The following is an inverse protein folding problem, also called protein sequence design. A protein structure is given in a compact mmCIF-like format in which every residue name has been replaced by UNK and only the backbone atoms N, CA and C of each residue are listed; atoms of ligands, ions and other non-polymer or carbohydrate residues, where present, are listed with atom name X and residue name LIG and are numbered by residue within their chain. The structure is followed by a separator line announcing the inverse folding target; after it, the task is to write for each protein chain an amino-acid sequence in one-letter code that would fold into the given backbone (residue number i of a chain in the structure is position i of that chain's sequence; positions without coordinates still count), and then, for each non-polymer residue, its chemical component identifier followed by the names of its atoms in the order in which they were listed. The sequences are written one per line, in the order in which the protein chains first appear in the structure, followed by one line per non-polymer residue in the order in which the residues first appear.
data_IF_564337939221
#
_entry.id   IF_564337939221
#
_cell.length_a   1.000
_cell.length_b   1.000
_cell.length_c   1.000
_cell.angle_alpha   90.00
_cell.angle_beta   90.00
_cell.angle_gamma   90.00
#
_symmetry.space_group_name_H-M   'P 1'
#
loop_
_entity.id
_entity.type
_entity.pdbx_description
1 polymer ?
#
# COMPACT_ATOMS: atom_id res chain seq x y z
N UNK A 1 -27.29 -4.82 11.70
CA UNK A 1 -27.57 -4.30 10.14
C UNK A 1 -25.95 -4.53 10.07
N UNK A 2 -25.40 -4.77 9.00
CA UNK A 2 -24.06 -5.67 8.36
C UNK A 2 -23.25 -3.91 8.78
N UNK A 3 -21.95 -4.28 9.19
CA UNK A 3 -20.83 -3.24 9.35
C UNK A 3 -19.78 -3.90 9.12
N UNK A 4 -19.16 -3.26 8.10
CA UNK A 4 -17.79 -3.26 7.26
C UNK A 4 -16.78 -2.99 7.59
N UNK A 5 -15.86 -3.55 8.51
CA UNK A 5 -14.71 -3.01 9.18
C UNK A 5 -12.93 -3.40 8.91
N UNK A 6 -13.44 -4.18 7.50
CA UNK A 6 -12.17 -4.47 7.14
C UNK A 6 -11.69 -3.96 5.84
N UNK A 7 -11.34 -2.47 6.24
CA UNK A 7 -11.16 -0.92 4.89
C UNK A 7 -9.91 -1.27 4.93
N UNK A 8 -8.96 -2.00 5.37
CA UNK A 8 -7.84 -2.12 5.11
C UNK A 8 -7.67 -3.27 4.10
N UNK A 9 -8.31 -4.25 4.19
CA UNK A 9 -8.26 -5.57 2.85
C UNK A 9 -8.84 -4.63 1.60
N UNK A 10 -10.41 -4.11 1.60
CA UNK A 10 -10.52 -3.35 0.45
C UNK A 10 -11.70 -1.90 0.95
N UNK A 11 -12.72 -1.82 0.29
CA UNK A 11 -13.59 -0.52 0.55
C UNK A 11 -14.28 -0.42 -0.59
N UNK A 12 -15.68 -0.33 0.18
CA UNK A 12 -16.92 -0.11 -0.87
C UNK A 12 -16.32 1.29 -1.58
N UNK A 13 -16.71 1.24 -3.45
CA UNK A 13 -16.34 2.49 -4.19
C UNK A 13 -17.49 3.20 -4.08
N UNK A 14 -16.54 4.41 -3.77
CA UNK A 14 -17.09 5.75 -3.42
C UNK A 14 -18.60 6.26 -5.21
N UNK A 15 -19.50 6.30 -5.09
CA UNK A 15 -20.48 6.91 -5.70
C UNK A 15 -20.07 7.72 -6.43
N UNK A 16 -19.24 9.22 -6.82
CA UNK A 16 -18.60 9.52 -7.21
C UNK A 16 -17.36 8.88 -8.13
N UNK A 17 -16.87 7.77 -7.97
CA UNK A 17 -15.89 7.00 -8.60
C UNK A 17 -16.52 5.65 -9.07
N UNK A 18 -17.67 5.23 -8.52
CA UNK A 18 -18.37 4.46 -10.08
C UNK A 18 -19.23 5.17 -10.70
N UNK A 19 -19.52 6.32 -10.71
CA UNK A 19 -20.50 7.27 -11.08
C UNK A 19 -19.27 7.88 -12.79
N UNK A 20 -17.97 8.27 -12.45
CA UNK A 20 -16.84 8.50 -13.46
C UNK A 20 -16.43 7.18 -14.05
N UNK A 21 -16.24 6.36 -13.52
CA UNK A 21 -15.80 4.57 -14.22
C UNK A 21 -17.30 4.52 -14.76
N UNK A 22 -18.18 4.75 -14.83
CA UNK A 22 -19.42 4.28 -16.16
C UNK A 22 -19.06 5.06 -17.16
N UNK A 23 -18.99 6.89 -16.68
CA UNK A 23 -18.81 7.71 -17.81
C UNK A 23 -17.71 7.44 -18.49
N UNK A 24 -16.50 7.06 -18.04
CA UNK A 24 -15.50 6.32 -18.89
C UNK A 24 -15.68 5.06 -19.96
N UNK A 25 -16.54 4.09 -19.15
CA UNK A 25 -16.69 3.36 -19.91
C UNK A 25 -17.46 3.26 -20.99
N UNK A 26 -18.53 4.57 -21.23
CA UNK A 26 -19.22 5.15 -22.18
C UNK A 26 -18.36 5.76 -23.27
N UNK A 27 -16.86 6.16 -23.43
CA UNK A 27 -16.06 6.74 -23.72
C UNK A 27 -15.65 5.71 -25.48
N UNK A 28 -15.73 5.38 -26.41
CA UNK A 28 -15.56 4.57 -27.36
C UNK A 28 -13.85 4.82 -27.86
N UNK A 29 -13.23 4.28 -28.51
CA UNK A 29 -12.20 4.60 -29.29
C UNK A 29 -10.64 4.35 -28.72
N UNK A 30 -9.81 3.81 -29.17
CA UNK A 30 -8.10 3.14 -28.86
C UNK A 30 -7.38 4.66 -28.71
N UNK A 31 -6.69 5.30 -27.54
CA UNK A 31 -6.31 6.09 -27.05
C UNK A 31 -4.59 6.43 -28.12
N UNK A 32 -4.52 5.26 -28.27
CA UNK A 32 -3.58 5.48 -29.13
C UNK A 32 -3.42 5.80 -31.00
N UNK A 33 -5.24 5.98 -31.22
CA UNK A 33 -5.53 6.18 -32.74
C UNK A 33 -5.77 7.69 -32.62
N UNK A 34 -5.66 8.08 -34.12
CA UNK A 34 -5.24 9.71 -34.74
C UNK A 34 -6.66 10.34 -34.70
N UNK A 35 -7.67 9.22 -35.26
CA UNK A 35 -8.50 10.03 -35.20
C UNK A 35 -9.55 10.55 -34.09
N UNK A 36 -10.97 11.63 -34.01
CA UNK A 36 -11.09 12.16 -33.01
C UNK A 36 -11.69 11.36 -32.13
N UNK A 37 -12.38 10.16 -32.14
CA UNK A 37 -12.77 9.10 -31.22
C UNK A 37 -11.09 8.74 -30.08
N UNK A 38 -10.56 8.06 -31.23
CA UNK A 38 -9.15 7.93 -30.13
C UNK A 38 -8.28 9.38 -29.60
N UNK A 39 -8.57 10.40 -30.17
CA UNK A 39 -7.71 11.50 -29.58
C UNK A 39 -8.75 12.15 -28.03
N UNK A 40 -10.06 11.77 -28.08
CA UNK A 40 -11.33 11.85 -26.89
C UNK A 40 -10.69 11.03 -25.84
N UNK A 41 -10.19 10.02 -26.28
CA UNK A 41 -10.02 8.72 -25.39
C UNK A 41 -8.95 8.93 -24.64
N UNK A 42 -8.08 9.48 -25.28
CA UNK A 42 -6.69 9.95 -24.81
C UNK A 42 -6.53 11.00 -24.22
N UNK A 43 -7.99 12.14 -24.50
CA UNK A 43 -7.93 13.51 -23.25
C UNK A 43 -8.42 12.65 -22.56
N UNK A 44 -9.11 11.36 -22.04
CA UNK A 44 -9.92 11.07 -20.79
C UNK A 44 -8.50 10.89 -20.05
N UNK A 45 -7.58 10.16 -20.45
CA UNK A 45 -6.73 9.37 -19.69
C UNK A 45 -5.67 10.29 -19.36
N UNK A 46 -5.38 11.26 -20.08
CA UNK A 46 -4.35 12.63 -20.20
C UNK A 46 -5.19 13.34 -18.73
N UNK A 47 -5.88 13.23 -18.52
CA UNK A 47 -7.00 14.54 -17.52
C UNK A 47 -6.80 13.69 -16.21
N UNK A 48 -7.09 12.48 -16.01
CA UNK A 48 -7.10 11.67 -15.13
C UNK A 48 -5.38 11.29 -14.50
N UNK A 49 -4.95 11.26 -15.40
CA UNK A 49 -3.26 11.39 -14.61
C UNK A 49 -2.56 12.80 -14.27
N UNK A 50 -3.08 14.22 -15.01
CA UNK A 50 -3.08 15.24 -14.22
C UNK A 50 -3.57 14.99 -13.13
N UNK A 51 -4.99 15.25 -12.30
CA UNK A 51 -5.67 14.83 -11.66
C UNK A 51 -4.94 13.86 -10.31
N UNK A 52 -4.42 12.92 -10.79
CA UNK A 52 -3.79 12.03 -10.07
C UNK A 52 -2.40 12.74 -9.83
N UNK A 53 -1.83 13.40 -10.65
CA UNK A 53 -0.38 13.80 -9.94
C UNK A 53 -0.78 15.07 -9.27
N UNK A 54 -1.48 15.68 -9.95
CA UNK A 54 -1.51 17.26 -8.56
C UNK A 54 -2.00 16.60 -6.87
N UNK A 55 -2.72 15.06 -7.04
CA UNK A 55 -2.94 14.38 -5.42
C UNK A 55 -1.44 14.64 -5.17
N UNK A 56 -1.05 14.05 -5.84
CA UNK A 56 0.80 13.12 -5.70
C UNK A 56 1.79 14.70 -5.69
N UNK A 57 1.68 15.66 -5.71
CA UNK A 57 1.97 17.05 -6.07
C UNK A 57 3.48 16.58 -6.97
N UNK A 58 3.19 15.64 -7.58
CA UNK A 58 4.58 15.59 -8.80
C UNK A 58 4.15 15.71 -10.20
N UNK A 59 4.72 15.65 -11.47
CA UNK A 59 4.89 16.10 -12.61
C UNK A 59 3.68 14.74 -13.37
N UNK A 60 2.94 15.31 -14.35
CA UNK A 60 1.93 14.37 -14.76
C UNK A 60 2.69 13.01 -15.64
N UNK A 61 4.25 13.37 -16.57
CA UNK A 61 5.11 12.33 -17.10
C UNK A 61 5.73 11.47 -15.54
N UNK A 62 5.53 11.73 -14.63
CA UNK A 62 6.15 10.61 -13.68
C UNK A 62 5.02 9.37 -12.76
N UNK A 63 3.89 10.05 -13.70
CA UNK A 63 2.48 8.73 -13.24
C UNK A 63 2.72 8.14 -14.37
N UNK A 64 2.71 6.43 -13.86
CA UNK A 64 2.32 5.67 -14.94
C UNK A 64 1.03 4.51 -14.07
N UNK A 65 0.18 4.40 -14.65
CA UNK A 65 -1.12 3.30 -14.93
C UNK A 65 -0.92 1.73 -14.85
N UNK A 66 -0.77 1.75 -13.67
CA UNK A 66 -0.84 -0.36 -13.53
C UNK A 66 -2.16 -0.70 -13.59
N UNK A 67 -2.20 -2.15 -13.56
CA UNK A 67 -3.45 -2.45 -13.51
C UNK A 67 -3.59 -3.00 -11.65
N UNK A 68 -2.69 -2.38 -10.64
CA UNK A 68 -3.06 -2.08 -9.33
C UNK A 68 -1.47 -2.58 -8.44
N UNK A 69 -1.68 -2.34 -7.23
CA UNK A 69 -0.73 -2.17 -6.24
C UNK A 69 0.86 -2.91 -6.46
N UNK A 70 0.00 -4.60 -7.27
CA UNK A 70 1.04 -5.95 -6.77
C UNK A 70 2.17 -5.53 -8.26
N UNK A 71 1.26 -4.76 -9.40
CA UNK A 71 2.07 -4.40 -10.52
C UNK A 71 2.62 -3.24 -10.65
N UNK A 72 2.24 -2.33 -9.83
CA UNK A 72 2.86 -1.26 -9.53
C UNK A 72 4.37 -1.43 -8.77
N UNK A 73 4.31 -2.60 -7.66
CA UNK A 73 5.53 -2.55 -6.76
C UNK A 73 6.30 -3.83 -7.81
N UNK A 74 5.91 -4.27 -8.52
CA UNK A 74 7.03 -5.36 -9.66
C UNK A 74 7.52 -4.21 -10.10
N UNK A 75 6.85 -3.40 -10.67
CA UNK A 75 7.42 -2.55 -11.90
C UNK A 75 8.91 -1.70 -11.21
N UNK A 76 8.52 -0.83 -10.05
CA UNK A 76 8.85 -0.49 -9.19
C UNK A 76 10.60 -1.02 -8.83
N UNK A 77 10.36 -1.98 -8.01
CA UNK A 77 11.40 -2.77 -7.30
C UNK A 77 12.34 -3.32 -8.53
N UNK A 78 11.95 -4.14 -9.75
CA UNK A 78 12.43 -5.11 -10.58
C UNK A 78 13.69 -3.68 -11.69
N UNK A 79 12.46 -2.81 -11.77
CA UNK A 79 13.04 -1.58 -12.63
C UNK A 79 14.24 -1.47 -11.94
N UNK A 80 14.27 -0.28 -10.83
CA UNK A 80 15.16 0.31 -10.18
C UNK A 80 16.15 -1.04 -9.84
N UNK A 81 16.34 -2.33 -9.53
CA UNK A 81 17.06 -3.17 -9.44
C UNK A 81 18.05 -3.29 -10.80
N UNK A 82 17.64 -3.63 -11.47
CA UNK A 82 17.99 -3.99 -13.01
C UNK A 82 18.69 -2.83 -13.24
N UNK A 83 18.41 -1.64 -13.26
CA UNK A 83 18.74 -0.39 -13.55
C UNK A 83 20.08 -0.02 -13.14
N UNK A 84 20.18 -0.31 -11.82
CA UNK A 84 21.22 0.22 -10.90
C UNK A 84 22.46 -0.77 -11.26
N UNK A 85 21.99 -2.41 -11.78
CA UNK A 85 23.10 -3.26 -11.54
C UNK A 85 23.66 -2.88 -13.02
N UNK A 86 22.57 -2.61 -13.84
CA UNK A 86 23.41 -2.03 -15.32
C UNK A 86 24.28 -0.68 -15.15
N UNK A 87 24.06 0.07 -14.33
CA UNK A 87 25.11 1.36 -14.33
C UNK A 87 26.10 1.03 -13.66
N UNK A 88 26.23 -0.22 -12.54
CA UNK A 88 27.21 -0.68 -11.70
C UNK A 88 27.10 -2.30 -11.10
N UNK A 89 27.53 -3.22 -11.48
CA UNK A 89 27.01 -4.99 -11.37
C UNK A 89 26.93 -5.08 -9.83
N UNK A 90 27.97 -4.12 -8.79
CA UNK A 90 27.90 -4.15 -7.40
C UNK A 90 27.11 -3.81 -6.60
N UNK A 91 25.97 -2.89 -7.27
CA UNK A 91 24.53 -2.96 -6.77
C UNK A 91 23.39 -4.13 -6.80
N UNK A 92 24.22 -4.92 -6.33
CA UNK A 92 23.25 -6.03 -6.01
C UNK A 92 22.84 -6.42 -4.81
N UNK A 93 22.61 -5.38 -3.80
CA UNK A 93 22.03 -5.51 -2.43
C UNK A 93 20.49 -5.19 -2.64
N UNK A 94 19.51 -5.59 -1.61
CA UNK A 94 18.35 -5.08 -1.34
C UNK A 94 18.27 -5.59 -0.07
N UNK A 95 17.90 -4.08 0.79
CA UNK A 95 17.85 -4.17 2.02
C UNK A 95 16.27 -4.46 2.45
N UNK A 96 15.33 -5.19 2.85
CA UNK A 96 14.30 -5.85 2.47
C UNK A 96 13.54 -5.56 4.53
N UNK A 97 12.28 -4.53 5.07
CA UNK A 97 11.85 -5.01 6.25
C UNK A 97 10.97 -6.14 6.13
N UNK A 98 11.03 -7.15 7.43
CA UNK A 98 10.39 -8.41 7.15
C UNK A 98 8.99 -8.36 7.01
N UNK A 99 7.99 -7.38 7.60
CA UNK A 99 6.81 -6.63 7.18
C UNK A 99 6.34 -6.53 6.46
N UNK A 100 6.75 -6.24 4.98
CA UNK A 100 6.30 -5.50 4.07
C UNK A 100 4.90 -6.61 3.22
N UNK A 101 4.18 -5.82 2.38
CA UNK A 101 3.27 -6.72 1.94
C UNK A 101 4.06 -7.89 1.05
N UNK A 102 3.69 -8.54 0.75
CA UNK A 102 3.46 -9.72 -0.12
C UNK A 102 4.24 -9.64 -1.91
N UNK A 103 3.53 -8.79 -2.47
CA UNK A 103 3.51 -8.20 -3.46
C UNK A 103 4.99 -7.57 -3.70
N UNK A 104 6.03 -7.70 -2.33
CA UNK A 104 7.28 -6.81 -2.32
C UNK A 104 7.91 -7.83 -1.96
N UNK A 105 7.47 -8.79 -0.88
CA UNK A 105 8.68 -10.10 -0.90
C UNK A 105 8.77 -10.75 -1.44
N UNK A 106 7.47 -11.36 -2.63
CA UNK A 106 7.77 -12.38 -3.68
C UNK A 106 8.55 -11.74 -4.73
N UNK A 107 8.61 -10.48 -4.97
CA UNK A 107 9.83 -9.63 -6.21
C UNK A 107 10.95 -9.55 -5.85
N UNK A 108 11.28 -9.28 -4.30
CA UNK A 108 12.32 -9.34 -4.16
C UNK A 108 13.22 -10.79 -3.77
N UNK A 109 12.16 -11.37 -3.69
CA UNK A 109 12.47 -12.86 -3.37
C UNK A 109 13.06 -13.31 -4.86
N UNK A 110 12.11 -13.45 -5.85
CA UNK A 110 12.05 -13.69 -7.26
C UNK A 110 13.14 -13.11 -8.11
N UNK A 111 14.05 -11.96 -7.67
CA UNK A 111 15.56 -11.31 -7.81
C UNK A 111 16.60 -11.86 -7.84
N UNK A 112 16.59 -12.88 -6.29
CA UNK A 112 17.32 -13.75 -6.13
C UNK A 112 17.92 -14.42 -7.47
N UNK A 113 17.59 -14.97 -8.23
CA UNK A 113 17.47 -15.52 -9.28
C UNK A 113 18.09 -14.66 -10.13
N UNK A 114 17.88 -13.33 -10.41
CA UNK A 114 19.36 -12.55 -11.20
C UNK A 114 20.10 -12.41 -10.20
N UNK A 115 20.32 -12.66 -9.55
CA UNK A 115 21.80 -12.60 -8.48
C UNK A 115 21.23 -11.30 -6.91
N UNK A 116 20.24 -10.76 -6.92
CA UNK A 116 20.40 -9.73 -5.60
C UNK A 116 20.79 -10.91 -4.50
N UNK A 117 21.47 -10.01 -3.34
CA UNK A 117 21.72 -10.19 -2.48
C UNK A 117 20.61 -9.75 -1.24
N UNK A 118 19.79 -10.40 -0.53
CA UNK A 118 18.64 -9.52 0.22
C UNK A 118 19.38 -9.37 1.60
N UNK A 119 19.26 -8.64 2.52
CA UNK A 119 19.70 -7.97 3.49
C UNK A 119 18.28 -7.80 4.55
N UNK A 120 17.67 -8.81 5.01
CA UNK A 120 16.37 -8.49 5.58
C UNK A 120 16.99 -7.33 7.50
N UNK A 121 16.09 -6.70 7.69
CA UNK A 121 15.88 -5.76 8.41
C UNK A 121 14.64 -6.39 9.27
N UNK A 122 14.92 -6.85 11.10
CA UNK A 122 13.76 -7.40 11.59
C UNK A 122 13.09 -6.07 11.61
N UNK A 123 11.86 -6.50 12.30
CA UNK A 123 10.85 -5.44 12.19
C UNK A 123 10.85 -4.07 13.56
N UNK A 124 11.41 -4.49 14.20
CA UNK A 124 11.93 -4.60 16.03
C UNK A 124 13.39 -3.06 15.70
N UNK A 125 13.41 -3.81 14.59
CA UNK A 125 14.98 -2.36 14.11
C UNK A 125 14.65 -1.38 12.81
N UNK A 126 13.47 -2.01 12.73
CA UNK A 126 13.40 -0.69 11.32
C UNK A 126 13.11 0.46 12.37
N UNK A 127 14.03 1.36 11.81
CA UNK A 127 14.08 2.87 11.98
C UNK A 127 13.57 4.06 11.18
N UNK A 128 12.75 4.72 11.69
CA UNK A 128 12.40 6.08 10.95
C UNK A 128 13.85 6.62 10.53
N UNK A 129 13.80 6.94 8.88
CA UNK A 129 14.92 7.61 8.79
C UNK A 129 14.47 9.04 7.97
N UNK A 130 15.05 10.13 8.39
CA UNK A 130 14.93 11.03 7.76
C UNK A 130 15.34 11.93 6.47
N UNK A 131 14.30 12.44 5.88
CA UNK A 131 14.27 12.95 4.17
C UNK A 131 14.63 14.11 3.88
N UNK A 132 15.55 14.07 3.27
CA UNK A 132 16.49 13.46 2.49
C UNK A 132 17.72 12.94 3.89
N UNK A 133 17.71 11.51 3.13
CA UNK A 133 18.51 10.77 3.77
C UNK A 133 19.95 11.03 3.47
N UNK A 134 20.92 11.35 4.42
CA UNK A 134 22.53 11.64 4.84
C UNK A 134 23.18 10.96 3.82
N UNK A 135 23.83 11.91 3.10
CA UNK A 135 25.03 11.62 2.21
C UNK A 135 25.92 10.20 1.75
N UNK A 136 26.02 9.94 3.34
CA UNK A 136 27.37 9.05 3.80
C UNK A 136 26.54 7.75 3.97
N UNK A 137 25.46 7.42 3.47
CA UNK A 137 24.37 5.86 3.49
C UNK A 137 25.44 5.55 2.18
N UNK A 138 25.90 4.60 2.49
CA UNK A 138 26.54 3.58 1.83
C UNK A 138 26.31 3.63 0.37
N UNK A 139 27.26 3.98 -1.06
CA UNK A 139 27.40 3.72 -1.88
C UNK A 139 26.78 2.66 -2.59
N UNK A 140 26.82 1.10 -2.13
CA UNK A 140 26.81 0.31 -2.77
C UNK A 140 24.72 -0.23 -2.54
N UNK A 141 24.02 0.72 -1.80
CA UNK A 141 22.82 -0.04 -1.50
C UNK A 141 21.68 0.26 -2.33
N UNK A 142 21.20 -0.05 -3.04
CA UNK A 142 19.17 -0.33 -3.71
C UNK A 142 18.33 -0.24 -2.81
N UNK A 143 18.46 1.45 -2.38
CA UNK A 143 17.37 1.67 -1.62
C UNK A 143 15.49 1.60 -2.39
N UNK A 144 15.56 0.18 -2.59
CA UNK A 144 14.30 -0.47 -2.86
C UNK A 144 13.02 0.14 -1.85
N UNK A 145 13.37 0.19 -0.52
CA UNK A 145 12.33 1.18 0.21
C UNK A 145 12.55 2.37 0.14
N UNK A 146 12.05 3.22 0.94
CA UNK A 146 12.17 4.24 1.25
C UNK A 146 10.55 4.52 2.21
N UNK A 147 10.35 3.18 2.62
CA UNK A 147 9.35 3.03 3.39
C UNK A 147 9.79 3.36 5.20
N UNK A 148 8.73 4.22 5.72
CA UNK A 148 9.30 5.02 7.13
C UNK A 148 10.27 6.12 7.07
N UNK A 149 9.54 7.68 6.62
CA UNK A 149 9.53 8.37 8.05
C UNK A 149 8.99 9.74 7.46
N UNK A 150 8.21 10.49 8.31
CA UNK A 150 7.83 12.05 7.84
C UNK A 150 8.45 12.35 6.91
N UNK A 151 8.00 12.97 5.94
CA UNK A 151 8.68 14.36 5.25
C UNK A 151 9.54 14.29 3.64
N UNK A 152 8.59 13.26 3.13
CA UNK A 152 9.09 13.14 1.51
C UNK A 152 9.73 12.49 0.81
N UNK A 153 9.29 11.24 0.55
CA UNK A 153 9.08 10.42 -1.05
C UNK A 153 8.34 9.49 -0.80
N UNK A 154 8.15 8.69 0.92
CA UNK A 154 6.71 7.76 0.58
C UNK A 154 5.71 8.77 0.98
N UNK A 155 5.64 10.28 1.09
CA UNK A 155 4.75 11.00 1.57
C UNK A 155 3.37 11.26 0.39
N UNK A 156 3.52 10.92 -0.97
CA UNK A 156 3.20 10.81 -2.03
C UNK A 156 2.40 8.98 -1.79
N UNK A 157 2.71 8.12 -2.23
CA UNK A 157 2.01 7.42 -1.98
C UNK A 157 1.07 6.64 -1.06
N UNK A 158 1.99 7.55 0.05
CA UNK A 158 1.63 6.84 1.79
C UNK A 158 0.27 7.97 2.18
N UNK A 159 0.76 9.35 1.57
CA UNK A 159 -0.44 10.37 2.26
C UNK A 159 -1.52 10.64 0.74
N UNK A 160 -0.85 9.38 -0.14
CA UNK A 160 -2.02 9.35 -1.07
C UNK A 160 -2.95 8.01 -0.65
N UNK A 161 -2.25 7.42 0.14
CA UNK A 161 -3.15 6.25 0.65
C UNK A 161 -3.62 6.84 1.59
N UNK A 162 -2.70 7.66 2.70
CA UNK A 162 -3.40 8.54 3.93
C UNK A 162 -4.40 9.64 3.25
N UNK A 163 -4.03 10.19 2.45
CA UNK A 163 -5.45 10.85 1.73
C UNK A 163 -6.15 10.24 1.17
N UNK A 164 -6.33 8.94 0.51
CA UNK A 164 -7.50 8.16 -0.16
C UNK A 164 -8.33 7.95 1.19
N UNK A 165 -7.36 7.77 2.58
CA UNK A 165 -7.80 7.52 3.74
C UNK A 165 -7.83 8.45 4.67
N UNK A 166 -7.72 9.95 4.22
CA UNK A 166 -7.98 11.21 5.04
C UNK A 166 -8.88 11.92 4.50
N UNK A 167 -9.33 11.58 3.20
CA UNK A 167 -10.71 12.15 2.84
C UNK A 167 -11.34 10.72 2.83
N UNK A 168 -11.26 9.41 3.45
CA UNK A 168 -11.96 8.96 3.85
C UNK A 168 -12.53 8.99 5.48
N UNK A 169 -11.46 9.71 6.47
CA UNK A 169 -11.70 9.87 7.77
C UNK A 169 -12.41 11.24 7.70
N UNK A 170 -12.23 12.10 6.91
CA UNK A 170 -13.00 13.47 6.64
C UNK A 170 -14.29 13.47 6.26
N UNK A 171 -14.68 12.07 5.52
CA UNK A 171 -16.02 11.65 5.37
C UNK A 171 -16.55 11.08 6.23
N UNK A 172 -16.24 10.42 6.93
CA UNK A 172 -16.58 9.72 8.27
C UNK A 172 -16.21 9.94 9.84
N UNK A 173 -17.43 10.99 10.00
CA UNK A 173 -17.62 10.95 11.77
C UNK A 173 -17.76 9.25 12.32
N UNK A 174 -16.82 9.21 13.42
CA UNK A 174 -16.06 7.43 13.65
C UNK A 174 -17.88 6.80 13.72
N UNK A 175 -17.52 5.56 12.69
CA UNK A 175 -18.76 5.32 12.95
C UNK A 175 -18.97 4.50 13.94
N UNK A 176 -20.02 4.59 14.64
CA UNK A 176 -20.73 4.05 15.80
C UNK A 176 -21.25 2.54 15.14
N UNK A 177 -20.37 1.56 15.66
CA UNK A 177 -21.28 0.02 15.47
C UNK A 177 -21.44 -0.72 16.86
N UNK A 178 -22.93 -1.11 17.04
CA UNK A 178 -22.85 -2.09 18.22
C UNK A 178 -22.36 -3.33 17.95
N UNK A 179 -21.56 -3.52 16.78
CA UNK A 179 -21.32 -5.00 16.10
C UNK A 179 -20.01 -5.08 15.02
N UNK A 180 -19.31 -6.03 15.29
CA UNK A 180 -18.05 -6.14 14.70
C UNK A 180 -17.73 -7.61 13.86
N UNK A 181 -18.06 -7.51 13.12
CA UNK A 181 -17.68 -8.97 12.37
C UNK A 181 -15.91 -9.35 12.09
N UNK A 182 -15.61 -10.32 12.52
CA UNK A 182 -14.54 -10.53 12.25
C UNK A 182 -13.84 -11.67 11.32
N UNK A 183 -13.04 -11.98 10.08
CA UNK A 183 -13.17 -12.69 9.38
C UNK A 183 -11.48 -13.31 10.18
N UNK A 184 -11.96 -15.00 10.77
CA UNK A 184 -11.14 -15.59 11.54
C UNK A 184 -10.75 -17.30 10.84
N UNK A 185 -9.17 -17.46 10.62
CA UNK A 185 -8.74 -18.24 10.43
C UNK A 185 -9.77 -19.46 10.96
N UNK A 186 -10.38 -20.18 10.37
CA UNK A 186 -10.92 -21.58 11.26
C UNK A 186 -10.52 -22.80 11.29
N UNK A 187 -9.14 -22.73 10.27
CA UNK A 187 -8.75 -24.11 10.35
C UNK A 187 -7.68 -24.67 11.58
N UNK A 188 -7.55 -24.18 12.57
CA UNK A 188 -7.50 -24.92 13.77
C UNK A 188 -8.93 -25.66 14.83
N UNK A 189 -10.04 -25.10 13.95
CA UNK A 189 -10.85 -26.08 14.46
C UNK A 189 -11.45 -27.21 13.49
N UNK A 190 -11.17 -27.28 12.48
CA UNK A 190 -10.91 -28.53 11.73
C UNK A 190 -9.82 -29.24 11.91
N UNK A 191 -8.68 -28.82 12.44
CA UNK A 191 -7.12 -29.88 12.80
C UNK A 191 -7.35 -30.56 14.59
N UNK A 192 -8.32 -29.67 15.30
CA UNK A 192 -8.47 -30.32 16.79
C UNK A 192 -10.05 -30.27 16.96
N UNK A 193 -11.16 -31.21 16.73
CA UNK A 193 -11.96 -31.37 16.98
C UNK A 193 -12.42 -32.16 18.87
N UNK A 194 -11.76 -31.34 19.57
CA UNK A 194 -11.64 -31.45 21.00
C UNK A 194 -12.25 -29.65 21.47
N UNK A 195 -11.55 -28.67 19.85
CA UNK A 195 -11.84 -27.39 20.24
C UNK A 195 -13.09 -26.92 19.66
N UNK A 196 -13.68 -26.27 21.20
CA UNK A 196 -15.21 -25.59 20.74
C UNK A 196 -15.24 -24.23 19.95
N UNK A 197 -16.13 -24.08 18.80
CA UNK A 197 -15.89 -22.47 18.44
C UNK A 197 -15.82 -21.30 19.59
N UNK A 198 -16.46 -21.71 20.60
CA UNK A 198 -16.41 -20.86 21.94
C UNK A 198 -15.13 -20.39 22.55
N UNK A 199 -14.52 -21.53 22.70
CA UNK A 199 -12.49 -21.50 23.80
C UNK A 199 -12.35 -20.92 22.43
N UNK A 200 -12.18 -21.04 20.63
CA UNK A 200 -11.34 -20.78 20.15
C UNK A 200 -11.56 -19.18 20.03
N UNK A 201 -12.56 -18.65 20.22
CA UNK A 201 -12.93 -17.18 19.54
C UNK A 201 -13.42 -16.36 20.77
N UNK A 202 -13.60 -16.80 21.97
CA UNK A 202 -13.27 -16.09 23.21
C UNK A 202 -12.26 -14.95 23.57
N UNK A 203 -11.16 -15.91 23.42
CA UNK A 203 -9.83 -15.52 23.31
C UNK A 203 -9.42 -14.61 22.93
N UNK A 204 -9.36 -14.41 21.56
CA UNK A 204 -9.15 -13.87 20.33
C UNK A 204 -9.93 -12.25 20.73
N UNK A 205 -11.60 -12.71 21.31
CA UNK A 205 -12.51 -11.00 21.41
C UNK A 205 -11.45 -10.54 22.54
N UNK A 206 -11.01 -11.19 23.95
CA UNK A 206 -10.46 -10.71 24.74
C UNK A 206 -9.21 -10.35 24.49
N UNK A 207 -8.11 -10.77 23.64
CA UNK A 207 -7.04 -10.15 23.06
C UNK A 207 -7.52 -8.69 22.58
N UNK A 208 -8.28 -8.96 21.69
CA UNK A 208 -8.44 -7.49 20.66
C UNK A 208 -9.19 -6.40 21.58
N UNK A 209 -10.02 -6.66 22.50
CA UNK A 209 -10.40 -5.63 23.81
C UNK A 209 -8.93 -5.10 24.24
N UNK A 210 -8.19 -6.20 24.75
CA UNK A 210 -7.55 -5.51 25.66
C UNK A 210 -6.09 -4.40 24.76
N UNK A 211 -5.86 -4.95 23.54
CA UNK A 211 -5.30 -3.87 22.87
C UNK A 211 -5.96 -2.92 22.61
N UNK A 212 -6.74 -3.08 22.01
CA UNK A 212 -7.94 -1.98 21.47
C UNK A 212 -7.41 -0.79 22.69
N UNK A 213 -7.87 -0.97 23.99
CA UNK A 213 -8.08 -0.14 24.91
C UNK A 213 -6.87 0.05 25.79
N UNK A 214 -5.50 -0.65 25.18
CA UNK A 214 -3.48 -0.20 25.79
C UNK A 214 -3.61 1.10 24.66
N UNK A 215 -4.12 0.82 22.93
CA UNK A 215 -4.16 2.12 21.73
C UNK A 215 -4.56 2.92 22.38
N UNK A 216 -6.02 2.91 23.29
CA UNK A 216 -6.40 3.95 23.45
C UNK A 216 -6.27 5.21 24.28
N UNK A 217 -5.68 3.94 25.62
CA UNK A 217 -4.39 4.74 26.81
C UNK A 217 -3.97 5.69 26.19
N UNK A 218 -2.98 5.07 24.98
CA UNK A 218 -1.77 5.38 24.98
C UNK A 218 -2.04 6.48 23.79
N UNK A 219 -3.00 6.76 23.53
CA UNK A 219 -3.66 8.12 22.68
C UNK A 219 -4.23 9.14 23.98
N UNK A 220 -4.97 8.63 24.63
CA UNK A 220 -5.46 9.87 26.10
C UNK A 220 -3.82 10.04 27.07
N UNK A 221 -2.98 9.53 26.98
CA UNK A 221 -1.74 9.76 28.06
C UNK A 221 -1.06 11.09 26.78
N UNK A 222 -0.90 12.26 27.70
CA UNK A 222 0.12 13.55 26.98
C UNK A 222 1.29 12.75 27.03
N UNK A 223 2.00 12.33 25.59
CA UNK A 223 3.21 12.60 25.90
C UNK A 223 4.07 13.78 26.35
N UNK A 224 4.79 12.90 27.17
CA UNK A 224 6.09 13.73 28.22
C UNK A 224 7.06 13.84 27.27
#
# INVERSE_FOLDING_TARGET
MRTYLDHAASTPVRESARDAFLDALAVTGNPSSVHRDGQAARALVEDARERVARVFSCDPIEVIFTSGGTESVNLGVTGFFRSARATDARRDRIVVPEAEHHATLDTVVALESEGAILDWVPVDKVVRLPCPAPADFGPNLLRVFRSQVEGKRYDLAAAGRRRAQATFADAYQADQAEEVVLALDLKPLVQDPKLSLADFVSPLIGNFQKQTMERIRRLESPKS
#
